data_IF_895640546560
#
_entry.id   IF_895640546560
#
_cell.length_a   1.000
_cell.length_b   1.000
_cell.length_c   1.000
_cell.angle_alpha   90.00
_cell.angle_beta   90.00
_cell.angle_gamma   90.00
#
_symmetry.space_group_name_H-M   'P 1'
#
loop_
_entity.id
_entity.type
_entity.pdbx_description
1 polymer ?
#
# COMPACT_ATOMS: atom_id res chain seq x y z
N UNK A 1 -26.29 11.24 24.75
CA UNK A 1 -25.56 10.81 23.49
C UNK A 1 -24.23 10.66 24.19
N UNK A 2 -23.66 9.27 23.16
CA UNK A 2 -22.20 8.33 24.06
C UNK A 2 -21.41 8.84 23.19
N UNK A 3 -19.89 8.96 23.10
CA UNK A 3 -19.27 9.44 22.48
C UNK A 3 -18.79 8.78 21.16
N UNK A 4 -19.30 6.95 20.77
CA UNK A 4 -19.62 6.48 19.96
C UNK A 4 -20.49 7.16 18.79
N UNK A 5 -21.84 7.58 19.28
CA UNK A 5 -23.03 8.05 18.84
C UNK A 5 -22.72 9.11 18.17
N UNK A 6 -21.74 10.23 19.03
CA UNK A 6 -21.40 11.39 18.36
C UNK A 6 -20.18 11.24 17.00
N UNK A 7 -19.09 10.42 17.28
CA UNK A 7 -18.43 9.98 16.53
C UNK A 7 -18.98 9.47 14.78
N UNK A 8 -19.76 8.04 14.88
CA UNK A 8 -20.69 8.04 14.01
C UNK A 8 -21.23 9.20 13.53
N UNK A 9 -22.03 10.12 13.85
CA UNK A 9 -22.48 10.83 13.33
C UNK A 9 -21.64 11.50 12.82
N UNK A 10 -20.43 12.58 13.26
CA UNK A 10 -19.75 13.20 12.48
C UNK A 10 -18.77 12.43 11.32
N UNK A 11 -19.02 11.09 11.51
CA UNK A 11 -18.15 10.39 10.44
C UNK A 11 -19.02 10.38 9.19
N UNK A 12 -20.30 11.70 9.07
CA UNK A 12 -20.90 11.65 7.91
C UNK A 12 -21.19 12.57 7.22
N UNK A 13 -21.66 13.83 7.50
CA UNK A 13 -21.26 14.92 7.26
C UNK A 13 -20.71 15.98 8.32
N UNK A 14 -19.87 16.56 8.40
CA UNK A 14 -19.12 16.73 9.96
C UNK A 14 -19.19 18.84 10.09
N UNK A 15 -19.00 18.89 8.90
CA UNK A 15 -19.41 20.26 8.62
C UNK A 15 -20.73 21.07 9.29
N UNK A 16 -21.45 20.33 8.42
CA UNK A 16 -23.19 20.12 8.45
C UNK A 16 -23.75 19.93 9.42
N UNK A 17 -23.21 18.60 10.55
CA UNK A 17 -23.74 18.07 11.75
C UNK A 17 -22.94 19.00 13.16
N UNK A 18 -21.73 19.38 12.46
CA UNK A 18 -21.08 20.79 13.93
C UNK A 18 -21.71 21.75 13.72
N UNK A 19 -22.45 22.50 12.60
CA UNK A 19 -23.07 23.92 12.68
C UNK A 19 -24.37 23.75 12.76
N UNK A 20 -25.55 22.60 12.51
CA UNK A 20 -27.34 22.58 12.54
C UNK A 20 -27.66 21.91 14.10
N UNK A 21 -26.88 21.01 14.25
CA UNK A 21 -26.55 20.18 15.74
C UNK A 21 -26.05 21.04 17.10
N UNK A 22 -24.71 21.46 16.58
CA UNK A 22 -23.92 22.00 17.56
C UNK A 22 -23.85 23.10 17.65
N UNK A 23 -24.67 23.82 16.96
CA UNK A 23 -24.25 25.00 16.67
C UNK A 23 -23.02 26.24 16.53
N UNK A 24 -21.87 25.28 16.20
CA UNK A 24 -20.67 26.19 16.06
C UNK A 24 -19.74 25.14 14.64
N UNK A 25 -18.83 25.59 14.70
CA UNK A 25 -17.51 25.12 13.54
C UNK A 25 -17.01 23.72 13.97
N UNK A 26 -16.78 23.04 12.65
CA UNK A 26 -15.65 21.91 13.42
C UNK A 26 -14.35 21.57 13.56
N UNK A 27 -13.95 22.70 13.45
CA UNK A 27 -12.77 23.39 14.66
C UNK A 27 -12.90 23.72 15.81
N UNK A 28 -14.06 24.53 16.03
CA UNK A 28 -14.65 25.00 17.46
C UNK A 28 -14.75 23.25 18.45
N UNK A 29 -15.65 23.05 17.46
CA UNK A 29 -16.57 21.55 18.14
C UNK A 29 -14.71 20.72 18.74
N UNK A 30 -13.62 20.82 17.62
CA UNK A 30 -12.29 19.66 17.93
C UNK A 30 -11.73 20.14 18.75
N UNK A 31 -11.84 21.73 19.05
CA UNK A 31 -11.08 22.26 20.19
C UNK A 31 -11.52 21.84 21.65
N UNK A 32 -13.00 21.83 21.98
CA UNK A 32 -13.62 21.45 22.63
C UNK A 32 -13.36 20.06 23.67
N UNK A 33 -12.91 19.06 22.73
CA UNK A 33 -12.69 17.80 22.72
C UNK A 33 -11.49 17.06 22.09
N UNK A 34 -10.49 17.60 22.22
CA UNK A 34 -8.97 17.29 21.13
C UNK A 34 -8.87 16.03 21.68
N UNK A 35 -8.96 15.15 22.62
CA UNK A 35 -8.05 13.98 22.92
C UNK A 35 -9.33 13.35 22.64
N UNK A 36 -11.16 13.34 22.23
CA UNK A 36 -11.85 12.44 22.31
C UNK A 36 -11.95 12.32 20.46
N UNK A 37 -11.59 13.53 19.44
CA UNK A 37 -12.04 13.42 18.14
C UNK A 37 -10.44 13.10 17.50
N UNK A 38 -9.38 13.46 18.42
CA UNK A 38 -8.16 12.94 17.91
C UNK A 38 -7.79 12.10 17.18
N UNK A 39 -8.20 11.01 17.66
CA UNK A 39 -7.79 9.29 17.12
C UNK A 39 -8.88 9.24 16.09
N UNK A 40 -10.22 9.38 16.22
CA UNK A 40 -11.08 8.63 14.75
C UNK A 40 -11.32 10.19 13.68
N UNK A 41 -11.60 10.78 13.99
CA UNK A 41 -11.76 11.94 12.87
C UNK A 41 -10.71 12.86 11.95
N UNK A 42 -9.76 13.08 12.65
CA UNK A 42 -8.88 13.94 12.09
C UNK A 42 -8.55 13.75 10.70
N UNK A 43 -8.64 12.55 10.21
CA UNK A 43 -7.97 12.08 9.04
C UNK A 43 -9.48 11.92 8.00
N UNK A 44 -10.29 12.05 8.38
CA UNK A 44 -11.75 12.12 7.41
C UNK A 44 -12.46 13.70 7.82
N UNK A 45 -11.86 14.60 8.36
CA UNK A 45 -11.80 15.95 8.37
C UNK A 45 -10.83 16.26 7.60
N UNK A 46 -10.33 16.07 7.30
CA UNK A 46 -8.82 16.43 6.23
C UNK A 46 -8.97 16.16 5.04
N UNK A 47 -10.32 14.91 4.68
CA UNK A 47 -10.28 14.50 3.44
C UNK A 47 -11.36 14.76 2.98
N UNK A 48 -12.31 15.23 4.04
CA UNK A 48 -13.50 15.58 3.76
C UNK A 48 -13.82 17.33 3.78
N UNK A 49 -13.50 17.84 4.33
CA UNK A 49 -13.32 19.38 4.50
C UNK A 49 -12.01 20.14 3.70
N UNK A 50 -10.89 19.65 3.50
CA UNK A 50 -10.04 20.21 3.30
C UNK A 50 -9.17 21.26 3.86
N UNK A 51 -9.64 21.15 5.19
CA UNK A 51 -9.11 22.65 6.05
C UNK A 51 -7.63 22.04 6.93
N UNK A 52 -7.20 23.32 6.17
CA UNK A 52 -5.43 23.78 6.74
C UNK A 52 -4.81 23.78 8.25
N UNK A 53 -6.43 23.19 9.13
CA UNK A 53 -5.74 23.44 10.36
C UNK A 53 -5.92 22.39 10.93
N UNK A 54 -6.68 21.40 10.40
CA UNK A 54 -6.43 19.71 10.94
C UNK A 54 -5.05 19.38 10.21
N UNK A 55 -4.98 20.26 9.09
CA UNK A 55 -3.52 19.37 8.71
C UNK A 55 -2.14 19.48 9.31
N UNK A 56 -2.45 20.81 9.98
CA UNK A 56 -1.30 21.47 10.73
C UNK A 56 -1.16 20.61 12.53
N UNK A 57 -2.31 20.33 12.90
CA UNK A 57 -2.66 19.48 14.09
C UNK A 57 -2.12 17.81 13.67
N UNK A 58 -2.25 17.24 12.29
CA UNK A 58 -1.91 16.44 11.93
C UNK A 58 -0.25 16.18 12.08
N UNK A 59 -0.03 17.13 10.86
CA UNK A 59 1.33 17.53 10.60
C UNK A 59 2.55 17.08 11.72
N UNK A 60 2.11 17.95 13.40
CA UNK A 60 2.86 18.12 14.28
C UNK A 60 2.90 16.59 14.97
N UNK A 61 1.58 15.62 14.65
CA UNK A 61 2.09 14.36 15.62
C UNK A 61 2.59 13.70 14.74
N UNK A 62 3.01 13.61 13.43
CA UNK A 62 3.17 12.37 12.61
C UNK A 62 4.58 12.82 12.30
N UNK A 63 5.30 14.41 12.18
CA UNK A 63 7.08 14.39 12.45
C UNK A 63 7.76 13.37 13.07
N UNK A 64 7.15 12.19 13.49
CA UNK A 64 7.99 10.84 14.38
C UNK A 64 7.37 9.89 13.57
N UNK A 65 6.72 10.01 12.46
CA UNK A 65 6.29 8.46 12.22
C UNK A 65 6.17 8.21 10.68
N UNK A 66 7.02 7.35 10.02
CA UNK A 66 7.30 6.18 9.16
C UNK A 66 9.01 6.27 8.90
N UNK A 67 9.62 5.73 9.21
CA UNK A 67 10.99 5.90 8.99
C UNK A 67 11.38 4.89 7.94
N UNK A 68 12.20 5.07 7.39
CA UNK A 68 13.01 4.27 6.09
C UNK A 68 12.50 2.29 7.36
N UNK A 69 12.17 1.39 6.86
CA UNK A 69 12.78 -0.12 7.95
C UNK A 69 14.54 0.07 7.97
N UNK A 70 14.48 -0.63 9.23
CA UNK A 70 15.36 -0.77 9.56
C UNK A 70 15.96 -2.16 8.47
N UNK A 71 15.66 -3.08 8.10
CA UNK A 71 15.62 -3.74 7.02
C UNK A 71 14.93 -3.86 5.78
N UNK A 72 15.26 -3.25 4.73
CA UNK A 72 14.72 -3.48 3.33
C UNK A 72 14.22 -4.79 3.04
N UNK A 73 12.77 -4.72 2.44
CA UNK A 73 12.41 -5.76 1.42
C UNK A 73 11.20 -4.92 0.59
N UNK A 74 11.21 -6.06 -0.21
CA UNK A 74 10.11 -5.32 -1.73
C UNK A 74 8.99 -5.98 -1.75
N UNK A 75 7.80 -5.77 -2.00
CA UNK A 75 6.59 -6.11 -1.95
C UNK A 75 6.07 -6.01 -3.47
N UNK A 76 5.26 -7.26 -3.37
CA UNK A 76 4.32 -7.75 -4.71
C UNK A 76 3.06 -7.73 -4.06
N UNK A 77 2.05 -6.95 -5.16
CA UNK A 77 0.49 -6.89 -4.67
C UNK A 77 -0.26 -7.83 -5.65
N UNK A 78 -0.42 -8.83 -5.45
CA UNK A 78 -1.55 -9.79 -6.29
C UNK A 78 -2.34 -10.52 -5.96
N UNK A 79 -3.31 -11.01 -6.70
CA UNK A 79 -4.75 -11.85 -5.88
C UNK A 79 -4.43 -12.99 -5.18
N UNK A 80 -5.56 -13.31 -3.89
CA UNK A 80 -5.23 -14.22 -3.30
C UNK A 80 -5.46 -15.17 -4.12
N UNK A 81 -5.99 -15.51 -5.59
CA UNK A 81 -5.91 -16.59 -6.67
C UNK A 81 -4.23 -17.29 -6.81
N UNK A 82 -3.61 -15.75 -6.86
CA UNK A 82 -2.64 -16.65 -7.55
C UNK A 82 -1.52 -16.93 -7.02
N UNK A 83 -1.50 -17.13 -5.78
CA UNK A 83 -0.31 -17.48 -4.54
C UNK A 83 0.20 -18.71 -4.86
N UNK A 84 -0.89 -19.63 -4.64
CA UNK A 84 -0.51 -20.99 -5.12
C UNK A 84 0.55 -21.50 -6.07
N UNK A 85 -0.07 -20.77 -7.34
CA UNK A 85 1.05 -20.98 -8.25
C UNK A 85 2.76 -20.34 -8.25
N UNK A 86 2.27 -18.61 -7.26
CA UNK A 86 3.61 -18.39 -7.18
C UNK A 86 4.38 -19.23 -5.82
N UNK A 87 3.75 -19.77 -5.05
CA UNK A 87 4.65 -20.78 -3.96
C UNK A 87 5.08 -22.08 -5.11
N UNK A 88 4.92 -22.19 -5.99
CA UNK A 88 5.27 -23.18 -6.92
C UNK A 88 6.38 -23.23 -7.83
N UNK A 89 5.97 -21.90 -8.18
CA UNK A 89 7.02 -21.37 -9.79
C UNK A 89 7.72 -20.24 -9.72
N UNK A 90 7.78 -19.11 -8.46
CA UNK A 90 7.86 -18.31 -8.65
C UNK A 90 6.81 -16.98 -9.14
N UNK A 91 7.40 -16.07 -9.00
CA UNK A 91 6.63 -14.74 -9.35
C UNK A 91 6.96 -14.18 -10.86
N UNK A 92 6.50 -14.58 -11.96
CA UNK A 92 6.70 -14.38 -13.32
C UNK A 92 6.45 -12.88 -13.41
N UNK A 93 7.45 -12.61 -14.56
CA UNK A 93 6.95 -11.00 -15.90
C UNK A 93 6.07 -11.25 -16.35
N UNK A 94 5.41 -10.39 -16.40
CA UNK A 94 3.65 -10.55 -17.05
C UNK A 94 4.27 -11.37 -18.78
N UNK A 95 5.25 -11.13 -19.36
CA UNK A 95 5.62 -11.44 -20.78
C UNK A 95 5.28 -13.04 -20.82
N UNK A 96 6.30 -13.59 -19.46
CA UNK A 96 6.31 -14.98 -19.40
C UNK A 96 4.81 -15.79 -18.95
N UNK A 97 4.09 -14.85 -18.10
CA UNK A 97 2.60 -14.91 -17.50
C UNK A 97 2.13 -15.49 -19.10
N UNK A 98 1.99 -14.31 -19.37
CA UNK A 98 0.61 -14.65 -21.32
C UNK A 98 1.25 -15.26 -21.99
N UNK A 99 2.66 -16.02 -21.76
CA UNK A 99 3.01 -16.85 -22.77
C UNK A 99 2.86 -18.52 -22.65
N UNK A 100 2.88 -18.38 -20.99
CA UNK A 100 2.92 -19.94 -20.58
C UNK A 100 1.65 -20.20 -19.75
N UNK A 101 0.53 -21.43 -21.12
CA UNK A 101 -0.58 -21.58 -20.66
C UNK A 101 -0.75 -21.97 -18.85
N UNK A 102 0.39 -22.86 -18.58
CA UNK A 102 0.26 -23.61 -17.34
C UNK A 102 0.84 -22.76 -16.52
N UNK A 103 0.89 -21.44 -16.50
CA UNK A 103 0.72 -20.35 -15.27
C UNK A 103 -0.62 -20.00 -15.10
N UNK A 104 -1.22 -20.37 -13.83
CA UNK A 104 -2.51 -20.03 -13.60
C UNK A 104 -2.24 -18.46 -12.81
N UNK A 105 -2.85 -17.58 -13.41
CA UNK A 105 -2.94 -16.22 -12.82
C UNK A 105 -4.15 -15.94 -13.28
N UNK A 106 -4.69 -15.44 -12.36
CA UNK A 106 -6.69 -14.04 -12.40
C UNK A 106 -5.24 -12.44 -12.86
N UNK A 107 -5.30 -12.24 -13.77
CA UNK A 107 -5.56 -10.67 -14.31
C UNK A 107 -6.17 -10.14 -13.23
N UNK A 108 -6.26 -9.09 -12.30
CA UNK A 108 -6.91 -7.88 -11.62
C UNK A 108 -6.34 -6.35 -11.87
N UNK A 109 -5.26 -6.21 -12.71
CA UNK A 109 -4.52 -5.33 -13.12
C UNK A 109 -4.87 -4.33 -13.55
N UNK A 110 -5.10 -3.01 -13.85
CA UNK A 110 -5.32 -1.82 -14.37
C UNK A 110 -5.28 -1.73 -15.81
N UNK A 111 -6.16 -2.58 -16.86
CA UNK A 111 -5.67 -1.96 -18.17
C UNK A 111 -5.01 -1.16 -19.03
N UNK A 112 -5.31 0.28 -18.90
CA UNK A 112 -4.55 1.35 -18.75
C UNK A 112 -3.08 1.41 -18.04
N UNK A 113 -2.72 1.10 -17.52
CA UNK A 113 -1.85 1.13 -16.45
C UNK A 113 -0.88 -0.17 -17.56
N UNK A 114 -1.61 -1.55 -17.59
CA UNK A 114 -0.97 -2.61 -18.45
C UNK A 114 -0.19 -1.76 -19.18
N UNK A 115 -1.45 -0.83 -20.52
CA UNK A 115 -0.73 -0.82 -21.77
C UNK A 115 0.34 0.14 -21.89
N UNK A 116 0.19 0.93 -20.85
CA UNK A 116 1.63 2.07 -20.46
C UNK A 116 2.60 1.01 -19.91
N UNK A 117 2.20 0.36 -19.62
CA UNK A 117 3.67 -0.40 -19.35
C UNK A 117 4.29 -1.41 -19.99
N UNK A 118 3.17 -1.59 -21.59
CA UNK A 118 3.44 -2.54 -22.51
C UNK A 118 4.25 -1.93 -23.72
N UNK A 119 3.75 -0.48 -23.42
CA UNK A 119 4.62 0.59 -24.76
C UNK A 119 6.32 0.79 -24.14
N UNK A 120 6.24 0.77 -22.91
CA UNK A 120 7.56 0.90 -22.11
C UNK A 120 8.36 -0.37 -22.19
N UNK A 121 7.83 -0.81 -22.51
CA UNK A 121 8.48 -2.55 -22.37
C UNK A 121 8.80 -3.41 -21.20
N UNK A 122 7.86 -2.79 -20.22
CA UNK A 122 8.23 -3.08 -18.92
C UNK A 122 7.16 -4.82 -18.28
N UNK A 123 6.50 -5.36 -19.21
CA UNK A 123 6.05 -6.47 -19.48
C UNK A 123 7.16 -7.45 -19.01
N UNK A 124 8.43 -7.48 -19.32
CA UNK A 124 9.48 -8.07 -19.43
C UNK A 124 10.21 -8.23 -17.73
N UNK A 125 9.76 -7.61 -17.01
CA UNK A 125 10.09 -7.20 -15.87
C UNK A 125 9.02 -7.60 -14.40
N UNK A 126 9.25 -7.74 -13.00
CA UNK A 126 8.14 -8.52 -12.30
C UNK A 126 8.20 -6.96 -11.75
N UNK A 127 7.34 -6.20 -11.46
CA UNK A 127 7.33 -4.92 -10.32
C UNK A 127 7.27 -5.43 -8.91
N UNK A 128 8.33 -4.98 -8.43
CA UNK A 128 8.35 -4.98 -6.75
C UNK A 128 8.21 -3.49 -6.41
N UNK A 129 7.50 -3.24 -5.52
CA UNK A 129 7.29 -2.22 -4.79
C UNK A 129 7.67 -1.64 -3.57
N UNK A 130 8.56 -0.74 -3.66
CA UNK A 130 9.76 -0.28 -2.56
C UNK A 130 8.71 -0.15 -0.87
N UNK A 131 7.78 0.61 -1.42
CA UNK A 131 6.97 0.71 -0.15
C UNK A 131 5.35 0.37 -0.67
N UNK A 132 5.19 -0.85 -0.12
CA UNK A 132 3.22 -1.11 -0.32
C UNK A 132 2.43 -0.50 -0.18
N UNK A 133 2.53 0.69 1.24
CA UNK A 133 1.28 1.70 1.41
C UNK A 133 1.05 2.71 0.61
N UNK A 134 0.64 2.37 -0.52
CA UNK A 134 0.45 3.32 -1.84
C UNK A 134 -0.65 3.71 -2.17
N UNK A 135 -0.81 4.41 -2.97
CA UNK A 135 -2.40 4.79 -3.72
C UNK A 135 -3.07 3.34 -4.64
N UNK A 136 -2.10 2.06 -5.07
CA UNK A 136 -2.35 1.09 -5.83
C UNK A 136 -3.45 0.24 -4.84
N UNK A 137 -2.92 0.21 -3.78
CA UNK A 137 -3.22 -0.47 -2.70
C UNK A 137 -4.24 -0.74 -2.22
N UNK A 138 -4.44 1.40 -1.56
CA UNK A 138 -5.24 1.69 -1.65
C UNK A 138 -6.81 1.69 -2.07
N UNK A 139 -6.71 1.92 -3.44
CA UNK A 139 -7.76 1.74 -4.47
C UNK A 139 -8.38 0.46 -4.49
N UNK A 140 -6.93 -0.63 -4.69
CA UNK A 140 -7.15 -2.09 -4.37
C UNK A 140 -8.59 -2.70 -3.10
N UNK A 141 -7.95 -2.18 -2.06
CA UNK A 141 -8.69 -2.39 -0.53
C UNK A 141 -10.25 -2.03 -0.60
N UNK A 142 -10.45 -0.58 -1.40
CA UNK A 142 -11.57 0.18 -1.38
C UNK A 142 -12.66 -0.45 -2.67
N UNK A 143 -11.55 -0.85 -3.64
CA UNK A 143 -12.88 -1.99 -4.53
C UNK A 143 -12.99 -3.19 -3.82
N UNK A 144 -13.21 -3.54 -2.93
CA UNK A 144 -13.05 -5.13 -2.41
C UNK A 144 -12.29 -6.53 -2.92
N UNK A 145 -11.54 -5.53 -3.40
CA UNK A 145 -10.37 -6.56 -3.91
C UNK A 145 -9.83 -7.69 -2.83
N UNK A 146 -10.09 -9.07 -3.00
CA UNK A 146 -9.69 -9.90 -2.69
C UNK A 146 -7.61 -9.98 -2.97
N UNK A 147 -7.08 -9.01 -1.95
CA UNK A 147 -5.52 -8.92 -2.64
C UNK A 147 -4.41 -9.75 -1.30
N UNK A 148 -3.85 -9.89 -2.04
CA UNK A 148 -2.36 -10.75 -1.15
C UNK A 148 -1.08 -9.60 -1.56
N UNK A 149 -0.30 -9.42 -0.52
CA UNK A 149 0.93 -8.80 -0.42
C UNK A 149 2.15 -9.78 0.00
N UNK A 150 3.11 -9.92 -1.09
CA UNK A 150 4.13 -10.98 -0.37
C UNK A 150 5.46 -9.87 -0.45
N UNK A 151 6.23 -10.40 0.45
CA UNK A 151 7.29 -9.89 1.18
C UNK A 151 8.49 -10.23 0.65
N UNK A 152 9.30 -9.77 -0.34
CA UNK A 152 10.77 -10.39 -1.35
C UNK A 152 11.82 -9.78 -0.34
N UNK A 153 12.68 -10.91 -0.37
CA UNK A 153 13.78 -10.57 0.24
C UNK A 153 14.47 -9.45 -0.46
N UNK A 154 15.69 -8.67 -0.45
CA UNK A 154 15.72 -7.43 -1.14
C UNK A 154 17.27 -7.76 -1.76
N UNK A 155 17.78 -8.87 -1.22
CA UNK A 155 18.69 -9.75 -2.06
C UNK A 155 18.57 -10.24 -3.76
N UNK A 156 17.06 -10.06 -4.00
CA UNK A 156 16.67 -10.21 -5.15
C UNK A 156 17.12 -9.28 -6.16
N UNK A 157 17.05 -8.01 -5.73
CA UNK A 157 17.77 -7.03 -6.60
C UNK A 157 19.06 -7.09 -6.76
N UNK A 158 19.77 -8.07 -6.58
CA UNK A 158 21.33 -8.06 -6.84
C UNK A 158 21.25 -8.85 -8.52
N UNK A 159 20.21 -9.09 -8.89
CA UNK A 159 20.05 -9.85 -10.28
C UNK A 159 20.21 -9.24 -11.48
N UNK A 160 20.95 -9.15 -12.41
CA UNK A 160 21.87 -8.80 -13.51
C UNK A 160 20.52 -8.30 -14.14
N UNK A 161 20.62 -7.04 -14.49
CA UNK A 161 19.61 -6.62 -15.53
C UNK A 161 18.11 -5.92 -14.51
N UNK A 162 18.48 -6.24 -13.52
CA UNK A 162 17.55 -5.49 -12.40
C UNK A 162 17.71 -3.69 -12.97
N UNK A 163 16.22 -3.41 -12.61
CA UNK A 163 15.93 -1.87 -12.81
C UNK A 163 15.65 -1.10 -11.55
N UNK A 164 15.98 -0.05 -11.33
CA UNK A 164 14.81 1.01 -10.26
C UNK A 164 14.24 1.70 -10.84
N UNK A 165 12.78 2.51 -10.58
CA UNK A 165 12.10 3.41 -10.53
C UNK A 165 12.09 3.81 -9.42
N UNK A 166 12.33 5.74 -9.23
CA UNK A 166 12.03 6.33 -8.72
C UNK A 166 10.78 7.56 -9.46
N UNK A 167 9.43 6.83 -8.69
CA UNK A 167 8.33 6.95 -8.74
C UNK A 167 7.59 5.68 -9.65
N UNK A 168 6.13 5.86 -9.56
CA UNK A 168 5.66 4.90 -10.75
C UNK A 168 6.10 4.73 -11.93
N UNK A 169 6.85 3.28 -12.22
CA UNK A 169 7.19 3.54 -13.61
C UNK A 169 6.37 3.34 -15.12
N UNK A 170 5.23 3.30 -14.91
CA UNK A 170 4.21 3.22 -15.92
C UNK A 170 3.51 4.58 -16.36
N UNK A 171 4.24 5.97 -15.22
CA UNK A 171 3.96 7.06 -15.62
C UNK A 171 4.94 7.74 -16.47
N UNK A 172 4.90 8.62 -17.16
CA UNK A 172 5.67 9.21 -18.23
C UNK A 172 7.07 10.06 -17.84
N UNK A 173 6.69 10.26 -16.79
CA UNK A 173 8.22 10.76 -15.78
C UNK A 173 8.77 10.03 -14.80
N UNK A 174 8.47 9.14 -14.77
CA UNK A 174 9.36 8.12 -14.29
C UNK A 174 10.86 8.59 -14.99
N UNK A 175 11.69 8.35 -13.19
CA UNK A 175 13.19 7.75 -13.28
C UNK A 175 13.02 6.69 -13.13
N UNK A 176 13.80 6.20 -14.73
CA UNK A 176 14.50 4.59 -14.47
C UNK A 176 15.68 4.16 -14.37
N UNK A 177 16.57 3.94 -13.79
CA UNK A 177 17.87 3.58 -14.12
C UNK A 177 18.63 1.97 -13.81
N UNK A 178 19.66 1.90 -13.87
CA UNK A 178 20.12 0.89 -13.76
C UNK A 178 19.94 0.22 -12.30
N UNK A 179 19.25 -0.74 -11.32
CA UNK A 179 19.85 -1.00 -9.64
C UNK A 179 21.24 -1.37 -9.48
N UNK A 180 21.83 -0.22 -9.03
CA UNK A 180 23.03 -0.83 -7.98
C UNK A 180 22.70 -0.40 -6.54
N UNK A 181 23.58 -0.29 -5.47
CA UNK A 181 23.86 -0.29 -3.96
C UNK A 181 23.41 1.06 -4.13
N UNK A 182 24.37 1.84 -4.86
CA UNK A 182 24.67 3.40 -4.85
C UNK A 182 23.05 4.23 -5.47
N UNK A 183 22.84 3.72 -6.43
CA UNK A 183 21.30 4.33 -7.34
C UNK A 183 20.47 4.59 -6.10
N UNK A 184 20.31 3.15 -5.17
CA UNK A 184 19.28 2.39 -4.23
C UNK A 184 19.43 3.50 -2.79
N UNK A 185 20.86 4.26 -2.91
CA UNK A 185 20.76 4.61 -1.72
C UNK A 185 20.47 6.58 -1.83
N UNK A 186 20.74 6.35 -3.06
CA UNK A 186 20.95 7.57 -3.37
C UNK A 186 19.03 8.07 -3.17
N UNK A 187 18.09 7.24 -3.26
CA UNK A 187 16.55 7.79 -3.54
C UNK A 187 16.44 8.66 -1.95
N UNK A 188 15.79 9.46 -2.27
CA UNK A 188 14.67 10.04 -0.96
C UNK A 188 13.41 8.95 -0.58
N UNK A 189 14.34 8.57 0.76
CA UNK A 189 13.25 7.34 0.92
C UNK A 189 11.81 8.36 2.18
N UNK A 190 12.16 9.48 2.34
CA UNK A 190 11.09 10.03 3.20
C UNK A 190 9.86 10.39 2.35
N UNK A 191 10.51 10.72 0.76
CA UNK A 191 9.27 10.75 -0.04
C UNK A 191 8.69 9.69 -0.72
N UNK A 192 9.51 8.52 -0.20
CA UNK A 192 9.05 6.86 -0.92
C UNK A 192 7.91 6.74 0.30
N UNK A 193 8.29 6.57 1.70
CA UNK A 193 7.47 6.24 2.73
C UNK A 193 6.33 7.16 2.98
N UNK A 194 6.11 8.49 2.37
CA UNK A 194 5.69 9.55 2.97
C UNK A 194 4.37 8.86 2.99
N UNK A 195 3.68 9.63 3.82
CA UNK A 195 2.62 9.20 4.89
C UNK A 195 1.23 10.20 3.83
N UNK A 196 1.66 11.53 3.02
CA UNK A 196 0.69 12.13 2.12
C UNK A 196 1.11 12.32 1.18
N UNK A 197 0.86 10.65 0.42
CA UNK A 197 0.92 10.62 -1.29
C UNK A 197 -0.19 11.03 -1.75
N UNK A 198 -1.75 11.78 -0.98
CA UNK A 198 -2.48 12.13 -1.77
C UNK A 198 -2.77 13.43 -1.99
N UNK A 199 -1.68 14.65 -1.18
CA UNK A 199 -1.56 16.16 -1.40
C UNK A 199 -0.67 16.36 -2.85
N UNK A 200 0.24 15.89 -3.09
CA UNK A 200 0.90 16.01 -4.35
C UNK A 200 1.34 14.68 -5.35
N UNK A 201 1.13 15.06 -6.36
CA UNK A 201 0.67 14.22 -7.94
C UNK A 201 2.32 13.82 -7.95
N UNK A 202 3.37 14.35 -7.56
CA UNK A 202 4.58 13.96 -7.64
C UNK A 202 4.77 13.03 -6.44
N UNK A 203 4.46 13.14 -5.07
CA UNK A 203 4.63 12.20 -3.70
C UNK A 203 3.72 10.90 -4.38
N UNK A 204 2.59 11.23 -4.70
CA UNK A 204 1.80 9.81 -5.19
C UNK A 204 2.36 8.93 -6.11
N UNK A 205 2.92 9.63 -7.05
CA UNK A 205 4.07 8.76 -8.01
C UNK A 205 4.98 7.96 -7.59
N UNK A 206 5.62 9.08 -6.61
CA UNK A 206 7.52 8.31 -5.61
C UNK A 206 6.64 7.84 -4.56
N UNK A 207 5.47 7.44 -3.79
CA UNK A 207 5.28 6.38 -2.88
C UNK A 207 5.04 4.99 -3.79
N UNK A 208 5.35 5.06 -5.12
CA UNK A 208 4.54 3.82 -6.12
C UNK A 208 6.04 3.46 -6.76
N UNK A 209 7.26 4.05 -6.29
CA UNK A 209 9.10 3.52 -6.62
C UNK A 209 8.66 1.83 -6.22
N UNK A 210 9.38 1.49 -7.71
CA UNK A 210 9.28 0.11 -7.92
C UNK A 210 11.08 -0.05 -7.86
N UNK A 211 11.20 -1.59 -7.61
CA UNK A 211 12.57 -2.68 -8.23
C UNK A 211 11.64 -3.33 -8.99
N UNK A 212 12.18 -3.36 -10.55
CA UNK A 212 12.10 -4.14 -11.99
C UNK A 212 12.90 -5.23 -11.75
N UNK A 213 12.62 -6.67 -11.87
CA UNK A 213 13.34 -7.60 -11.16
C UNK A 213 12.44 -8.44 -12.93
N UNK A 214 13.95 -8.75 -13.35
CA UNK A 214 13.90 -9.15 -14.87
C UNK A 214 13.43 -10.62 -15.05
N UNK A 215 12.26 -10.56 -15.36
CA UNK A 215 11.92 -12.40 -16.20
C UNK A 215 11.09 -12.61 -14.72
N UNK A 216 11.84 -13.23 -13.86
CA UNK A 216 11.25 -13.83 -12.90
C UNK A 216 11.75 -13.59 -11.38
N UNK A 217 11.12 -13.31 -10.27
CA UNK A 217 11.54 -13.63 -8.82
C UNK A 217 11.43 -14.99 -8.25
N UNK A 218 12.82 -15.74 -7.58
CA UNK A 218 12.14 -16.98 -7.71
C UNK A 218 11.83 -17.19 -6.14
N UNK A 219 10.91 -18.25 -5.60
CA UNK A 219 9.76 -18.61 -5.02
C UNK A 219 10.92 -18.68 -3.58
N UNK A 220 12.13 -18.83 -3.49
CA UNK A 220 13.16 -18.48 -2.03
C UNK A 220 13.53 -17.46 -1.61
N UNK A 221 12.95 -16.26 -2.26
CA UNK A 221 12.96 -15.24 -1.95
C UNK A 221 11.78 -14.42 -1.30
N UNK A 222 10.89 -15.39 -1.28
CA UNK A 222 9.55 -15.25 -0.39
C UNK A 222 9.19 -15.15 1.11
N UNK A 223 9.71 -14.23 1.65
CA UNK A 223 9.61 -13.73 3.48
C UNK A 223 8.34 -14.38 4.03
N UNK A 224 7.41 -13.46 3.36
CA UNK A 224 6.15 -13.46 4.35
C UNK A 224 5.10 -13.68 2.93
N UNK A 225 3.83 -13.79 3.29
CA UNK A 225 2.69 -13.84 2.43
C UNK A 225 1.49 -12.87 4.21
N UNK A 226 0.95 -11.85 3.15
CA UNK A 226 0.04 -10.61 4.10
C UNK A 226 -1.37 -10.82 3.45
N UNK A 227 -2.30 -11.23 4.26
CA UNK A 227 -3.52 -11.10 3.97
C UNK A 227 -4.62 -10.42 5.04
N UNK A 228 -5.32 -9.73 4.04
CA UNK A 228 -6.43 -8.58 4.94
C UNK A 228 -7.62 -9.26 5.43
N UNK A 229 -7.68 -10.81 5.18
CA UNK A 229 -8.92 -11.57 6.06
C UNK A 229 -8.41 -12.44 6.83
N UNK A 230 -9.00 -13.10 7.93
CA UNK A 230 -8.65 -14.05 8.46
C UNK A 230 -9.27 -15.26 8.15
N UNK A 231 -10.07 -15.41 6.97
CA UNK A 231 -10.76 -16.24 6.52
C UNK A 231 -9.85 -16.73 5.48
N UNK A 232 -8.92 -15.71 4.61
CA UNK A 232 -7.81 -16.31 3.74
C UNK A 232 -7.12 -16.68 4.75
N UNK A 233 -6.39 -16.02 5.99
CA UNK A 233 -5.43 -16.19 6.42
C UNK A 233 -5.57 -17.94 6.75
N UNK A 234 -6.82 -18.36 7.56
CA UNK A 234 -6.91 -19.78 8.07
C UNK A 234 -6.41 -20.39 6.63
N UNK A 235 -7.67 -19.87 5.40
CA UNK A 235 -7.00 -21.04 4.15
C UNK A 235 -5.77 -21.45 3.64
N UNK A 236 -4.71 -20.19 4.40
CA UNK A 236 -3.17 -20.29 3.89
C UNK A 236 -2.60 -21.12 4.94
N UNK A 237 -3.37 -21.31 5.80
CA UNK A 237 -2.56 -21.95 7.05
C UNK A 237 -2.97 -23.80 7.07
N UNK A 238 -3.91 -23.97 6.52
CA UNK A 238 -4.61 -25.26 5.49
C UNK A 238 -3.52 -25.43 4.43
N UNK A 239 -2.93 -25.16 3.86
CA UNK A 239 -1.98 -25.14 2.49
C UNK A 239 -0.70 -25.34 3.34
N UNK A 240 -0.12 -26.78 2.92
CA UNK A 240 0.85 -27.52 3.47
C UNK A 240 2.16 -26.87 2.67
N UNK A 241 2.16 -25.88 1.25
CA UNK A 241 3.18 -25.74 0.62
C UNK A 241 3.51 -24.25 0.84
N UNK A 242 2.77 -23.64 2.24
CA UNK A 242 3.07 -22.20 2.75
C UNK A 242 3.71 -22.27 4.27
N UNK A 243 4.75 -22.33 4.44
CA UNK A 243 5.28 -22.48 6.16
C UNK A 243 4.34 -21.19 6.86
N UNK A 244 3.93 -21.86 7.46
CA UNK A 244 2.97 -21.16 8.83
C UNK A 244 3.40 -19.62 9.47
N UNK A 245 4.29 -20.28 9.30
CA UNK A 245 5.37 -18.76 10.11
C UNK A 245 5.21 -17.39 8.90
N UNK A 246 5.35 -17.61 7.70
CA UNK A 246 5.51 -16.82 6.72
C UNK A 246 4.00 -16.46 6.37
N UNK A 247 3.31 -16.67 6.94
CA UNK A 247 1.32 -16.36 6.91
C UNK A 247 1.28 -15.15 7.73
N UNK A 248 1.00 -13.58 7.52
CA UNK A 248 0.90 -12.62 7.66
C UNK A 248 0.11 -12.26 8.40
N UNK A 249 -0.79 -11.04 9.02
CA UNK A 249 -1.44 -10.55 8.92
C UNK A 249 -0.50 -8.56 8.90
N UNK A 250 -1.58 -7.90 8.40
CA UNK A 250 -1.30 -6.28 8.38
C UNK A 250 -0.79 -6.08 10.06
N UNK A 251 -1.40 -5.92 11.02
CA UNK A 251 -0.41 -6.04 12.15
C UNK A 251 0.34 -6.29 12.55
N UNK A 252 0.76 -7.40 11.82
CA UNK A 252 2.36 -8.05 12.33
C UNK A 252 3.57 -6.91 11.16
N UNK A 253 3.54 -6.17 10.92
CA UNK A 253 4.44 -5.47 9.91
C UNK A 253 3.96 -3.70 10.44
N UNK A 254 4.98 -3.20 11.21
CA UNK A 254 4.97 -2.20 11.52
C UNK A 254 4.87 -1.16 10.16
N UNK A 255 5.10 -1.47 8.44
CA UNK A 255 5.01 -0.93 7.26
C UNK A 255 3.71 -0.78 7.29
N UNK A 256 2.49 -2.07 7.47
CA UNK A 256 1.56 -1.97 7.81
C UNK A 256 0.72 -1.60 8.46
N UNK A 257 0.40 -1.42 9.67
CA UNK A 257 0.09 -0.98 11.00
C UNK A 257 0.12 0.29 10.96
N UNK A 258 0.45 1.24 10.35
CA UNK A 258 0.35 2.78 10.28
C UNK A 258 -1.00 2.59 9.36
N UNK A 259 -1.01 2.00 8.24
CA UNK A 259 -2.26 1.76 7.61
C UNK A 259 -3.48 1.41 8.15
N UNK A 260 -3.54 0.37 8.75
CA UNK A 260 -4.30 0.34 9.52
C UNK A 260 -4.69 0.90 11.04
N UNK A 261 -4.08 1.61 11.68
CA UNK A 261 -3.64 2.44 12.79
C UNK A 261 -4.62 3.51 12.72
N UNK A 262 -4.80 3.81 11.42
CA UNK A 262 -6.00 4.73 11.57
C UNK A 262 -7.69 3.77 11.01
N UNK A 263 -8.66 3.64 11.99
CA UNK A 263 -9.80 2.83 11.78
C UNK A 263 -10.61 2.96 11.13
N UNK A 264 -10.64 4.05 9.84
CA UNK A 264 -11.23 4.16 8.07
C UNK A 264 -10.32 2.99 7.57
N UNK A 265 -9.48 2.50 7.84
CA UNK A 265 -8.74 0.89 7.51
C UNK A 265 -10.03 -0.82 7.39
N UNK A 266 -10.21 -0.30 9.22
CA UNK A 266 -11.03 -1.50 9.22
C UNK A 266 -12.58 -1.51 8.85
N UNK A 267 -13.10 -0.55 8.28
CA UNK A 267 -14.51 -0.35 7.62
C UNK A 267 -14.19 -0.95 5.94
N UNK A 268 -13.22 -0.99 5.78
CA UNK A 268 -13.09 -1.38 4.12
C UNK A 268 -12.37 -2.90 4.24
N UNK A 269 -12.53 -3.47 5.32
CA UNK A 269 -12.43 -5.14 5.67
C UNK A 269 -13.30 -5.55 6.22
N UNK A 270 -14.38 -4.80 7.00
CA UNK A 270 -15.45 -5.58 7.52
C UNK A 270 -17.01 -5.33 6.29
N UNK A 271 -16.50 -5.16 4.88
CA UNK A 271 -17.68 -4.76 4.06
C UNK A 271 -17.83 -6.39 3.29
#
# INVERSE_FOLDING_TARGET
MTFDELVDELSKEPEEIAKVKYGTDIRTLYNSYPEEIENYLVHQLVDRTGDRYFDSLYENKMENQVRKPEKMSFYYITSFKNVDSIFDKGIFCRERVEKDPNIKFEDFSDKDIQQRRKEKGLHKYVPLLINPRNALLYRYLKEGRNVVILEIDSEVANQTGTLISYGNASSKNAEISIYTKQTFESLNFDDIFSIYWWREPKIKSITQSEILIPEIVDKSYIKSVYTFSEENKRTFENKEKIDRKKIKTPKDSPIFDMMFQNELYIDCVNL
#
